data_IF_862030160605
#
_entry.id   IF_862030160605
#
_cell.length_a   1.000
_cell.length_b   1.000
_cell.length_c   1.000
_cell.angle_alpha   90.00
_cell.angle_beta   90.00
_cell.angle_gamma   90.00
#
_symmetry.space_group_name_H-M   'P 1'
#
loop_
_entity.id
_entity.type
_entity.pdbx_description
1 polymer ?
#
# COMPACT_ATOMS: atom_id res chain seq x y z
N UNK A 1 -23.41 -10.71 -7.64
CA UNK A 1 -22.04 -10.90 -6.74
C UNK A 1 -20.78 -10.98 -7.78
N UNK A 2 -19.93 -9.27 -8.05
CA UNK A 2 -18.67 -9.57 -8.29
C UNK A 2 -18.25 -10.69 -8.33
N UNK A 3 -17.30 -11.41 -9.82
CA UNK A 3 -16.37 -12.63 -8.92
C UNK A 3 -14.83 -12.26 -8.31
N UNK A 4 -14.74 -13.26 -7.91
CA UNK A 4 -13.58 -13.16 -6.71
C UNK A 4 -12.01 -12.61 -7.82
N UNK A 5 -12.32 -12.96 -8.96
CA UNK A 5 -11.52 -12.59 -9.99
C UNK A 5 -11.81 -11.05 -10.13
N UNK A 6 -12.63 -10.59 -10.67
CA UNK A 6 -13.05 -8.78 -10.50
C UNK A 6 -12.31 -8.13 -9.45
N UNK A 7 -13.25 -9.11 -8.09
CA UNK A 7 -12.34 -8.39 -6.89
C UNK A 7 -10.95 -8.29 -6.69
N UNK A 8 -10.29 -8.99 -6.97
CA UNK A 8 -8.95 -9.03 -7.38
C UNK A 8 -8.21 -8.68 -8.39
N UNK A 9 -8.91 -8.16 -8.97
CA UNK A 9 -8.62 -7.11 -10.30
C UNK A 9 -8.68 -5.61 -9.96
N UNK A 10 -9.35 -5.15 -9.03
CA UNK A 10 -9.95 -4.25 -8.70
C UNK A 10 -8.79 -3.57 -7.66
N UNK A 11 -8.35 -5.02 -7.01
CA UNK A 11 -7.81 -4.68 -5.70
C UNK A 11 -6.06 -4.79 -5.89
N UNK A 12 -6.01 -5.42 -7.29
CA UNK A 12 -4.67 -4.97 -7.81
C UNK A 12 -4.15 -3.61 -8.46
N UNK A 13 -5.37 -3.22 -9.07
CA UNK A 13 -5.63 -1.74 -9.92
C UNK A 13 -5.10 -1.03 -8.84
N UNK A 14 -5.74 -1.27 -7.64
CA UNK A 14 -5.80 0.09 -6.58
C UNK A 14 -4.03 -0.17 -6.00
N UNK A 15 -4.06 -1.14 -5.76
CA UNK A 15 -2.56 -1.46 -5.16
C UNK A 15 -1.24 -0.80 -5.94
N UNK A 16 -1.57 -0.93 -7.12
CA UNK A 16 -0.55 -0.68 -8.54
C UNK A 16 -0.78 1.60 -8.52
N UNK A 17 -1.89 1.74 -8.32
CA UNK A 17 -2.28 3.51 -8.03
C UNK A 17 -1.51 3.89 -6.62
N UNK A 18 -1.30 2.73 -5.95
CA UNK A 18 -0.95 3.64 -4.49
C UNK A 18 0.49 3.23 -4.12
N UNK A 19 1.36 2.46 -5.07
CA UNK A 19 2.68 2.37 -5.47
C UNK A 19 3.04 3.49 -6.27
N UNK A 20 2.81 3.44 -7.33
CA UNK A 20 2.40 4.78 -8.42
C UNK A 20 3.09 6.05 -7.41
N UNK A 21 1.80 6.19 -6.48
CA UNK A 21 2.10 7.70 -5.16
C UNK A 21 2.91 7.44 -4.79
N UNK A 22 3.05 6.35 -4.19
CA UNK A 22 4.62 6.40 -3.32
C UNK A 22 6.21 6.71 -3.85
N UNK A 23 5.82 6.18 -5.22
CA UNK A 23 7.02 6.20 -6.14
C UNK A 23 7.17 8.06 -6.45
N UNK A 24 5.95 8.77 -7.11
CA UNK A 24 5.64 10.40 -6.87
C UNK A 24 6.42 11.18 -5.87
N UNK A 25 5.86 10.13 -4.73
CA UNK A 25 6.39 11.41 -3.23
C UNK A 25 7.69 11.06 -2.89
N UNK A 26 8.42 9.63 -3.30
CA UNK A 26 9.76 9.63 -3.10
C UNK A 26 10.69 10.78 -3.94
N UNK A 27 10.02 10.69 -5.52
CA UNK A 27 10.68 11.57 -6.52
C UNK A 27 10.51 13.20 -6.07
N UNK A 28 9.67 13.48 -5.47
CA UNK A 28 9.21 14.58 -4.98
C UNK A 28 9.88 14.99 -3.43
N UNK A 29 10.45 14.03 -3.15
CA UNK A 29 11.31 14.10 -1.51
C UNK A 29 12.70 14.66 -2.36
N UNK A 30 13.35 14.20 -3.57
CA UNK A 30 14.41 14.05 -3.52
C UNK A 30 14.78 15.54 -4.32
N UNK A 31 13.89 16.34 -4.52
CA UNK A 31 14.04 17.75 -5.10
C UNK A 31 12.85 18.56 -3.84
N UNK A 32 12.10 18.39 -3.27
CA UNK A 32 12.10 19.27 -1.65
C UNK A 32 13.19 18.77 -0.18
N UNK A 33 14.35 18.95 -0.43
CA UNK A 33 15.07 19.06 0.66
C UNK A 33 14.75 19.87 1.71
N UNK A 34 13.69 20.08 2.51
CA UNK A 34 13.39 21.18 2.67
C UNK A 34 12.14 21.67 4.17
N UNK A 35 10.81 20.66 3.95
CA UNK A 35 10.08 20.72 4.48
C UNK A 35 9.47 19.30 4.72
N UNK A 36 9.82 18.88 5.48
CA UNK A 36 9.99 17.06 6.26
C UNK A 36 8.38 16.71 6.67
N UNK A 37 7.65 17.69 7.44
CA UNK A 37 7.21 16.94 8.80
C UNK A 37 5.85 17.01 7.83
N UNK A 38 5.01 17.45 6.46
CA UNK A 38 3.41 17.35 6.27
C UNK A 38 3.91 15.49 5.13
N UNK A 39 4.84 16.01 4.51
CA UNK A 39 5.09 14.91 3.45
C UNK A 39 5.15 13.44 4.40
N UNK A 40 6.08 13.46 5.44
CA UNK A 40 6.16 12.39 5.62
C UNK A 40 5.15 11.32 6.75
N UNK A 41 3.88 12.07 7.08
CA UNK A 41 2.99 11.88 7.37
C UNK A 41 2.00 10.69 6.40
N UNK A 42 1.73 11.80 4.76
CA UNK A 42 1.15 11.22 3.84
C UNK A 42 2.00 9.94 3.21
N UNK A 43 3.12 10.27 3.20
CA UNK A 43 4.21 8.42 2.52
C UNK A 43 3.55 7.33 3.80
N UNK A 44 3.47 7.46 5.12
CA UNK A 44 3.15 6.71 5.98
C UNK A 44 1.79 6.44 6.14
N UNK A 45 1.06 6.70 5.61
CA UNK A 45 -0.26 6.76 5.16
C UNK A 45 -0.98 5.74 3.91
N UNK A 46 -0.05 6.17 2.44
CA UNK A 46 0.29 5.17 1.29
C UNK A 46 0.66 4.00 1.88
N UNK A 47 2.05 4.02 2.98
CA UNK A 47 2.21 2.69 3.43
C UNK A 47 1.56 2.18 4.02
N UNK A 48 0.64 2.40 4.75
CA UNK A 48 -0.39 1.78 5.70
C UNK A 48 -1.08 1.56 4.47
N UNK A 49 -1.59 1.85 3.62
CA UNK A 49 -2.92 1.43 2.36
C UNK A 49 -2.65 0.57 1.62
N UNK A 50 -1.29 0.18 1.15
CA UNK A 50 -0.72 -0.45 0.86
C UNK A 50 -0.38 -2.28 1.20
N UNK A 51 -0.50 -1.78 2.43
CA UNK A 51 -0.17 -3.27 2.92
C UNK A 51 -1.49 -3.62 3.55
N UNK A 52 -2.55 -2.84 3.73
CA UNK A 52 -4.08 -3.41 3.93
C UNK A 52 -4.49 -3.93 2.70
N UNK A 53 -3.91 -3.25 1.37
CA UNK A 53 -4.37 -3.77 0.39
C UNK A 53 -3.95 -5.28 -0.23
N UNK A 54 -2.88 -5.42 0.10
CA UNK A 54 -1.97 -6.94 -0.51
C UNK A 54 -2.44 -7.32 0.96
N UNK A 55 -2.89 -6.94 1.98
CA UNK A 55 -3.81 -8.23 3.15
C UNK A 55 -4.61 -9.02 2.61
N UNK A 56 -5.96 -7.98 1.90
CA UNK A 56 -7.06 -8.24 1.37
C UNK A 56 -7.25 -9.13 0.18
N UNK A 57 -6.22 -8.60 -0.42
CA UNK A 57 -5.86 -9.67 -1.68
C UNK A 57 -5.01 -10.85 -1.15
N UNK A 58 -4.45 -10.78 0.00
CA UNK A 58 -3.91 -12.20 0.03
C UNK A 58 -4.97 -13.27 0.81
N UNK A 59 -6.22 -12.50 1.61
CA UNK A 59 -7.20 -12.79 2.04
C UNK A 59 -7.77 -13.51 0.74
N UNK A 60 -8.22 -12.63 -0.07
CA UNK A 60 -9.05 -13.10 -1.25
C UNK A 60 -7.80 -14.27 -2.29
N UNK A 61 -6.81 -14.31 -1.95
CA UNK A 61 -6.16 -15.34 -3.13
C UNK A 61 -6.27 -16.74 -1.91
N UNK A 62 -6.18 -16.46 -1.06
CA UNK A 62 -5.33 -17.75 0.03
C UNK A 62 -6.45 -18.94 0.58
N UNK A 63 -8.03 -18.58 0.14
CA UNK A 63 -8.74 -18.77 1.02
C UNK A 63 -8.56 -19.64 2.48
N UNK A 64 -8.33 -18.82 3.47
CA UNK A 64 -8.20 -19.54 4.44
C UNK A 64 -6.86 -20.46 5.02
N UNK A 65 -5.82 -19.96 4.86
CA UNK A 65 -4.74 -20.17 5.54
C UNK A 65 -3.70 -19.39 6.27
N UNK A 66 -4.44 -18.75 7.52
CA UNK A 66 -3.49 -17.85 8.20
C UNK A 66 -1.95 -17.36 8.37
N UNK A 67 -1.41 -16.59 7.58
CA UNK A 67 -0.28 -16.17 7.52
C UNK A 67 -0.12 -14.59 7.89
N UNK A 68 0.40 -14.74 9.20
CA UNK A 68 0.52 -13.85 9.87
C UNK A 68 1.47 -12.83 9.04
N UNK A 69 1.47 -11.90 8.39
CA UNK A 69 2.51 -10.93 7.97
C UNK A 69 2.69 -10.02 8.89
N UNK A 70 3.80 -10.83 10.11
CA UNK A 70 4.30 -9.00 10.51
C UNK A 70 5.12 -7.91 10.04
N UNK A 71 4.15 -7.07 10.17
CA UNK A 71 4.59 -6.18 9.55
C UNK A 71 5.33 -5.33 10.64
N UNK A 72 6.62 -5.19 10.52
CA UNK A 72 7.64 -4.58 11.01
C UNK A 72 7.43 -3.41 11.27
N UNK A 73 7.45 -2.59 12.35
CA UNK A 73 6.96 -1.07 12.73
C UNK A 73 8.54 -0.59 11.72
N UNK A 74 8.55 0.19 10.78
CA UNK A 74 9.54 0.91 10.28
C UNK A 74 9.17 2.18 11.07
N UNK A 75 9.50 2.42 11.75
CA UNK A 75 10.07 3.91 12.65
C UNK A 75 11.12 4.24 11.47
N UNK A 76 10.26 5.41 10.98
CA UNK A 76 11.18 6.63 10.96
C UNK A 76 10.10 7.11 9.53
#
# INVERSE_FOLDING_TARGET
MASREEQLTVARNRLNAYLKAEAAILTSQEHQMGTKRLRRADLDDVQKKIKELQNEIARLESGGKNKVVRVVPIDL
#
